data_IF_609360047601
#
_entry.id   IF_609360047601
#
_cell.length_a   1.000
_cell.length_b   1.000
_cell.length_c   1.000
_cell.angle_alpha   90.00
_cell.angle_beta   90.00
_cell.angle_gamma   90.00
#
_symmetry.space_group_name_H-M   'P 1'
#
loop_
_entity.id
_entity.type
_entity.pdbx_description
1 polymer ?
#
# COMPACT_ATOMS: atom_id res chain seq x y z
N UNK A 1 56.49 27.59 -1.68
CA UNK A 1 56.65 28.48 -3.02
C UNK A 1 55.70 27.58 -3.91
N UNK A 2 54.76 28.12 -4.79
CA UNK A 2 54.50 28.95 -5.41
C UNK A 2 53.13 28.73 -5.44
N UNK A 3 52.56 30.58 -5.59
CA UNK A 3 51.30 30.77 -5.30
C UNK A 3 50.46 30.42 -7.12
N UNK A 4 48.86 30.46 -7.41
CA UNK A 4 48.54 31.24 -8.52
C UNK A 4 47.17 30.09 -8.42
N UNK A 5 46.14 31.19 -8.90
CA UNK A 5 45.48 32.32 -9.06
C UNK A 5 44.17 32.30 -9.41
N UNK A 6 43.38 33.54 -8.62
CA UNK A 6 42.11 33.25 -9.40
C UNK A 6 41.54 33.60 -10.40
N UNK A 7 40.87 33.41 -11.05
CA UNK A 7 40.04 34.11 -12.10
C UNK A 7 38.25 34.07 -11.91
N UNK A 8 37.80 35.22 -11.11
CA UNK A 8 36.67 35.53 -11.66
C UNK A 8 36.27 35.98 -13.30
N UNK A 9 35.01 35.21 -13.34
CA UNK A 9 34.29 36.06 -14.86
C UNK A 9 33.05 36.33 -14.22
N UNK A 10 32.49 37.75 -14.95
CA UNK A 10 31.53 38.38 -14.71
C UNK A 10 30.08 37.88 -15.53
N UNK A 11 29.12 38.47 -14.90
CA UNK A 11 27.88 38.89 -15.08
C UNK A 11 27.55 39.35 -16.27
N UNK A 12 26.90 39.03 -17.15
CA UNK A 12 25.96 39.67 -18.06
C UNK A 12 24.28 39.67 -18.20
N UNK A 13 24.04 41.08 -17.26
CA UNK A 13 22.61 41.15 -17.64
C UNK A 13 22.61 41.94 -18.93
N UNK A 14 21.09 41.65 -19.58
CA UNK A 14 20.70 41.68 -20.86
C UNK A 14 19.28 42.42 -20.38
N UNK A 15 19.29 43.71 -20.21
CA UNK A 15 17.68 44.31 -20.17
C UNK A 15 17.53 44.94 -22.02
N UNK A 16 16.14 44.49 -22.20
CA UNK A 16 15.51 44.99 -23.18
C UNK A 16 13.88 44.81 -23.07
N UNK A 17 13.94 46.33 -22.56
CA UNK A 17 12.50 46.89 -23.67
C UNK A 17 11.10 46.89 -23.38
N UNK A 18 9.93 47.65 -22.79
CA UNK A 18 8.66 47.75 -23.05
C UNK A 18 8.32 48.89 -24.57
N UNK A 19 7.17 48.39 -25.03
CA UNK A 19 6.75 49.14 -25.71
C UNK A 19 6.02 48.41 -27.11
N UNK A 20 4.26 48.54 -27.19
CA UNK A 20 3.84 49.48 -27.74
C UNK A 20 2.22 49.17 -27.33
N UNK A 21 1.53 50.10 -27.29
CA UNK A 21 -0.30 50.15 -27.31
C UNK A 21 -0.48 50.49 -28.42
N UNK A 22 -1.54 50.34 -28.87
CA UNK A 22 -2.71 50.36 -29.48
C UNK A 22 -3.71 50.26 -29.16
N UNK A 23 -4.66 51.31 -28.91
CA UNK A 23 -6.45 51.39 -29.35
C UNK A 23 -6.67 51.50 -30.30
N UNK A 24 -7.38 50.50 -30.65
CA UNK A 24 -8.56 50.66 -31.71
C UNK A 24 -10.10 50.55 -31.18
N UNK A 25 -10.76 51.54 -31.36
CA UNK A 25 -12.00 51.61 -30.75
C UNK A 25 -13.12 51.59 -32.04
N UNK A 26 -14.46 50.68 -32.32
CA UNK A 26 -14.73 50.34 -33.34
C UNK A 26 -16.02 50.39 -33.00
N UNK A 27 -17.14 50.88 -33.22
CA UNK A 27 -18.80 51.30 -32.72
C UNK A 27 -19.79 50.48 -33.28
N UNK A 28 -20.39 49.69 -32.24
CA UNK A 28 -22.47 49.58 -32.66
C UNK A 28 -22.12 48.88 -33.67
N UNK A 29 -23.17 47.82 -33.73
CA UNK A 29 -24.83 47.93 -34.10
C UNK A 29 -25.34 46.72 -33.30
N UNK A 30 -26.47 46.93 -32.72
CA UNK A 30 -27.16 46.07 -32.30
C UNK A 30 -28.46 45.30 -32.79
N UNK A 31 -28.42 44.45 -32.85
CA UNK A 31 -29.03 43.23 -33.24
C UNK A 31 -29.81 42.32 -32.42
N UNK A 32 -31.19 42.75 -31.63
CA UNK A 32 -31.50 42.35 -30.81
C UNK A 32 -32.56 40.69 -31.71
N UNK A 33 -31.44 39.64 -31.16
CA UNK A 33 -32.50 38.65 -32.23
C UNK A 33 -32.46 37.61 -30.68
N UNK A 34 -34.09 37.19 -30.13
CA UNK A 34 -34.53 37.09 -29.30
C UNK A 34 -34.50 35.33 -29.59
N UNK A 35 -32.94 35.26 -29.38
CA UNK A 35 -33.16 33.53 -28.88
C UNK A 35 -33.59 32.91 -27.48
N UNK A 36 -34.90 32.07 -27.68
CA UNK A 36 -35.32 31.45 -26.83
C UNK A 36 -34.56 30.17 -26.42
N UNK A 37 -33.23 30.15 -25.44
CA UNK A 37 -32.29 29.27 -24.71
C UNK A 37 -32.77 28.57 -24.00
N UNK A 38 -33.55 27.18 -24.73
CA UNK A 38 -33.77 26.36 -23.42
C UNK A 38 -32.90 25.64 -23.10
N UNK A 39 -32.45 26.38 -21.79
CA UNK A 39 -31.14 25.92 -20.91
C UNK A 39 -31.95 24.36 -20.48
N UNK A 40 -31.17 23.26 -21.23
CA UNK A 40 -31.12 21.85 -20.86
C UNK A 40 -30.37 21.95 -20.14
N UNK A 41 -30.57 21.64 -18.74
CA UNK A 41 -29.74 21.77 -17.40
C UNK A 41 -29.12 20.45 -17.67
N UNK A 42 -27.83 20.46 -17.78
CA UNK A 42 -26.79 19.45 -17.93
C UNK A 42 -26.59 19.50 -16.47
N UNK A 43 -27.44 18.69 -15.99
CA UNK A 43 -26.84 17.97 -14.03
C UNK A 43 -25.20 17.63 -14.56
N UNK A 44 -24.20 18.32 -14.00
CA UNK A 44 -23.35 18.09 -13.73
C UNK A 44 -23.27 16.93 -12.80
N UNK A 45 -23.25 15.91 -12.81
CA UNK A 45 -23.03 14.92 -11.88
C UNK A 45 -21.48 15.08 -11.65
N UNK A 46 -21.52 15.65 -10.34
CA UNK A 46 -20.23 16.03 -9.88
C UNK A 46 -19.43 14.53 -9.12
N UNK A 47 -18.58 13.80 -10.25
CA UNK A 47 -18.08 12.65 -9.98
C UNK A 47 -17.17 12.93 -8.23
N UNK A 48 -17.72 12.05 -7.70
CA UNK A 48 -17.16 12.44 -6.43
C UNK A 48 -15.67 11.59 -6.60
N UNK A 49 -15.01 12.01 -6.42
CA UNK A 49 -13.32 11.92 -6.15
C UNK A 49 -13.37 10.36 -5.84
N UNK A 50 -12.98 9.55 -6.74
CA UNK A 50 -12.57 7.92 -6.14
C UNK A 50 -11.97 7.95 -5.13
N UNK A 51 -11.95 7.74 -4.16
CA UNK A 51 -10.79 7.64 -3.07
C UNK A 51 -9.27 7.08 -3.56
N UNK A 52 -8.30 7.47 -3.46
CA UNK A 52 -7.53 7.03 -4.30
C UNK A 52 -6.92 5.32 -3.23
N UNK A 53 -7.24 4.58 -4.18
CA UNK A 53 -6.00 3.04 -3.67
C UNK A 53 -4.85 3.19 -3.49
N UNK A 54 -4.63 2.62 -1.95
CA UNK A 54 -3.48 2.61 -1.34
C UNK A 54 -2.86 0.90 -1.19
N UNK A 55 -2.06 0.25 -1.76
CA UNK A 55 -1.15 -0.50 -1.11
C UNK A 55 -0.11 -0.62 -0.40
N UNK A 56 -0.09 -0.78 1.38
CA UNK A 56 0.46 -0.85 1.95
C UNK A 56 1.36 -2.47 1.99
N UNK A 57 2.56 -2.67 1.67
CA UNK A 57 3.67 -3.81 1.88
C UNK A 57 3.86 -3.53 3.76
N UNK A 58 3.69 -4.28 4.62
CA UNK A 58 4.62 -4.21 6.03
C UNK A 58 5.32 -5.11 6.26
N UNK A 59 6.82 -5.18 6.49
CA UNK A 59 7.40 -6.32 6.04
C UNK A 59 8.84 -5.95 7.25
N UNK A 60 9.56 -6.59 7.49
CA UNK A 60 10.94 -6.96 7.72
C UNK A 60 11.98 -7.04 6.88
N UNK A 61 13.18 -7.58 7.53
CA UNK A 61 14.28 -7.91 6.85
C UNK A 61 14.08 -8.37 4.93
N UNK A 62 13.66 -9.20 5.27
CA UNK A 62 13.38 -10.27 4.31
C UNK A 62 12.09 -9.00 3.29
N UNK A 63 11.51 -8.29 3.47
CA UNK A 63 10.50 -7.78 2.95
C UNK A 63 11.67 -6.72 2.19
N UNK A 64 12.91 -6.37 3.37
CA UNK A 64 13.47 -4.80 3.14
C UNK A 64 14.67 -5.79 1.61
N UNK A 65 14.87 -6.54 1.99
CA UNK A 65 15.70 -7.33 0.80
C UNK A 65 14.96 -7.04 -0.42
N UNK A 66 13.79 -7.54 -0.56
CA UNK A 66 12.99 -8.37 -1.66
C UNK A 66 12.94 -6.44 -2.27
N UNK A 67 12.54 -5.45 -1.70
CA UNK A 67 12.51 -4.59 -2.19
C UNK A 67 13.52 -3.96 -2.78
N UNK A 68 14.92 -3.88 -1.99
CA UNK A 68 16.14 -3.34 -2.43
C UNK A 68 16.83 -4.22 -3.54
N UNK A 69 16.74 -5.38 -3.25
CA UNK A 69 17.11 -6.09 -4.82
C UNK A 69 16.33 -6.35 -5.72
N UNK A 70 15.31 -6.73 -5.37
CA UNK A 70 14.19 -7.25 -6.34
C UNK A 70 13.19 -6.25 -7.26
N UNK A 71 13.68 -4.89 -6.21
CA UNK A 71 12.40 -3.90 -6.99
C UNK A 71 11.09 -4.04 -7.15
N UNK A 72 10.70 -4.69 -5.95
CA UNK A 72 9.15 -4.88 -5.48
C UNK A 72 8.32 -3.76 -5.29
N UNK A 73 8.49 -2.74 -4.97
CA UNK A 73 7.65 -1.41 -4.96
C UNK A 73 7.78 -0.62 -6.28
N UNK A 74 8.64 -0.62 -7.12
CA UNK A 74 8.76 0.01 -8.39
C UNK A 74 7.93 -0.91 -9.15
N UNK A 75 7.78 -2.94 -9.04
CA UNK A 75 7.22 -3.78 -9.79
C UNK A 75 5.97 -3.70 -9.69
N UNK A 76 5.43 -3.64 -8.18
CA UNK A 76 3.82 -3.44 -7.79
C UNK A 76 3.25 -1.84 -8.11
N UNK A 77 3.74 -0.89 -8.44
CA UNK A 77 3.37 0.32 -8.58
C UNK A 77 3.21 0.47 -10.53
N UNK A 78 4.23 -0.70 -11.23
CA UNK A 78 3.69 -1.34 -12.63
C UNK A 78 3.18 -2.04 -12.96
N UNK A 79 2.41 -1.98 -11.93
CA UNK A 79 1.36 -2.93 -12.66
C UNK A 79 -0.21 -2.73 -12.41
N UNK A 80 -0.39 -1.37 -11.49
CA UNK A 80 -1.28 -0.13 -11.78
C UNK A 80 -2.62 -0.89 -11.46
N UNK A 81 -2.37 -1.81 -10.58
CA UNK A 81 -3.34 -2.70 -9.69
C UNK A 81 -4.01 -1.91 -8.10
N UNK A 82 -2.93 -0.31 -7.86
CA UNK A 82 -3.52 0.39 -7.04
C UNK A 82 -2.94 1.50 -7.27
N UNK A 83 -3.64 2.72 -7.04
CA UNK A 83 -2.93 4.60 -7.37
C UNK A 83 -1.49 4.75 -6.81
N UNK A 84 -1.69 4.39 -5.46
CA UNK A 84 -0.54 4.06 -4.69
C UNK A 84 0.34 2.88 -4.13
N UNK A 85 1.56 2.73 -3.96
CA UNK A 85 2.22 1.59 -3.21
C UNK A 85 3.39 2.15 -2.38
N UNK A 86 3.27 2.01 -0.99
CA UNK A 86 4.04 1.90 0.00
C UNK A 86 4.63 0.83 0.19
N UNK A 87 6.17 0.09 0.32
CA UNK A 87 6.73 -0.67 1.28
C UNK A 87 7.64 -0.29 2.28
N UNK A 88 7.06 -0.82 3.61
CA UNK A 88 7.52 -0.02 4.75
C UNK A 88 7.96 -1.15 5.64
N UNK A 89 9.24 -1.47 5.67
CA UNK A 89 10.45 -2.32 5.88
C UNK A 89 11.25 -1.88 6.95
N UNK A 90 11.86 -2.84 7.82
CA UNK A 90 12.74 -2.18 8.57
C UNK A 90 13.51 -4.19 9.11
N UNK A 91 14.88 -3.72 9.26
CA UNK A 91 15.93 -5.28 9.92
C UNK A 91 15.36 -5.10 11.05
N UNK A 92 15.13 -6.45 11.46
CA UNK A 92 14.68 -6.97 12.82
C UNK A 92 13.56 -6.42 13.46
N UNK A 93 12.58 -5.91 12.45
CA UNK A 93 10.84 -5.79 12.98
C UNK A 93 10.25 -7.01 12.82
N UNK A 94 9.66 -6.51 14.48
CA UNK A 94 8.56 -7.99 14.83
C UNK A 94 7.25 -6.78 14.51
N UNK A 95 5.90 -8.02 14.60
CA UNK A 95 4.64 -7.37 14.33
C UNK A 95 4.27 -6.13 15.63
N UNK A 96 4.93 -6.60 16.77
CA UNK A 96 4.71 -6.11 18.19
C UNK A 96 6.02 -6.11 18.97
N UNK A 97 5.87 -5.22 19.91
CA UNK A 97 7.35 -5.35 20.74
C UNK A 97 7.55 -3.82 21.62
N UNK A 98 8.87 -3.22 20.87
CA UNK A 98 9.21 -2.09 21.27
C UNK A 98 8.40 -1.00 21.18
N UNK A 99 8.04 -0.11 21.95
CA UNK A 99 7.48 0.89 21.23
C UNK A 99 8.26 2.12 19.93
N UNK A 100 8.47 1.69 19.04
CA UNK A 100 9.73 1.34 17.98
C UNK A 100 8.80 1.35 16.74
N UNK A 101 8.64 2.61 15.74
CA UNK A 101 8.48 2.37 14.19
C UNK A 101 9.60 1.30 13.43
N UNK A 102 10.68 1.53 13.82
CA UNK A 102 11.62 0.87 13.63
C UNK A 102 11.62 -0.80 13.95
N UNK A 103 11.39 -0.98 14.97
CA UNK A 103 11.19 -2.71 15.51
C UNK A 103 9.69 -3.50 15.76
N UNK A 104 8.68 -2.21 15.65
CA UNK A 104 7.51 -2.37 15.62
C UNK A 104 6.94 -2.46 14.66
N UNK A 105 6.25 -3.15 13.88
CA UNK A 105 5.31 -3.16 12.53
C UNK A 105 3.69 -2.65 12.95
N UNK A 106 3.69 -2.84 14.30
CA UNK A 106 2.06 -2.29 14.37
C UNK A 106 2.30 -0.78 15.06
N UNK A 107 3.80 0.16 15.69
CA UNK A 107 3.77 1.06 15.86
C UNK A 107 4.05 1.70 14.29
N UNK A 108 4.67 1.11 13.82
CA UNK A 108 4.75 1.70 12.14
C UNK A 108 3.62 1.80 11.49
N UNK A 109 2.79 1.33 11.64
CA UNK A 109 1.69 0.71 11.41
C UNK A 109 0.79 2.44 11.45
N UNK A 110 0.94 2.62 12.85
CA UNK A 110 -0.46 3.57 13.64
C UNK A 110 0.33 4.59 13.10
N UNK A 111 1.83 4.86 12.99
CA UNK A 111 2.55 6.26 12.63
C UNK A 111 1.81 6.51 11.27
N UNK A 112 2.24 5.50 10.61
CA UNK A 112 1.97 5.68 8.93
C UNK A 112 0.53 6.38 8.95
N UNK A 113 -0.61 5.63 9.57
CA UNK A 113 -2.13 6.52 9.52
C UNK A 113 -2.25 7.80 10.31
N UNK A 114 -1.21 7.95 11.67
CA UNK A 114 -1.27 9.36 12.37
C UNK A 114 -0.91 10.88 11.13
N UNK A 115 0.51 10.15 9.89
CA UNK A 115 0.92 10.99 8.97
C UNK A 115 -0.29 10.86 7.75
N UNK A 116 -1.23 10.42 7.74
CA UNK A 116 -2.67 10.71 7.11
C UNK A 116 -2.51 9.56 5.82
N UNK A 117 -1.75 8.37 5.85
CA UNK A 117 -1.74 7.63 5.05
C UNK A 117 -2.77 6.54 5.48
N UNK A 118 -3.54 6.15 4.31
CA UNK A 118 -5.02 5.27 4.31
C UNK A 118 -5.00 4.20 3.35
N UNK A 119 -4.58 2.88 4.13
CA UNK A 119 -4.48 2.09 3.13
C UNK A 119 -5.86 1.25 2.87
N UNK A 120 -5.59 0.91 1.62
CA UNK A 120 -7.26 -0.11 1.07
C UNK A 120 -6.96 -1.23 1.15
N UNK A 121 -6.07 -1.96 1.09
CA UNK A 121 -5.23 -2.91 1.17
C UNK A 121 -4.15 -2.78 1.86
N UNK A 122 -3.61 -4.02 2.51
CA UNK A 122 -2.55 -4.42 3.17
C UNK A 122 -1.56 -5.95 3.08
N UNK A 123 -0.89 -6.05 2.63
CA UNK A 123 0.60 -6.82 2.30
C UNK A 123 1.25 -7.05 3.77
N UNK A 124 1.30 -7.84 4.72
CA UNK A 124 1.58 -8.38 5.86
C UNK A 124 2.46 -9.33 6.31
N UNK A 125 4.22 -9.20 5.55
CA UNK A 125 5.01 -10.16 5.50
C UNK A 125 6.04 -10.24 7.03
N UNK A 126 5.30 -10.25 8.33
CA UNK A 126 6.12 -10.42 9.42
C UNK A 126 5.96 -11.47 10.15
N UNK A 127 6.49 -11.51 11.05
CA UNK A 127 6.72 -12.88 11.89
C UNK A 127 8.03 -13.53 12.22
N UNK A 128 9.00 -13.34 11.29
CA UNK A 128 10.17 -13.62 11.20
C UNK A 128 10.93 -13.46 12.39
N UNK A 129 11.51 -12.62 12.66
CA UNK A 129 11.78 -12.20 14.38
C UNK A 129 11.46 -12.46 15.64
N UNK A 130 9.58 -12.26 15.34
CA UNK A 130 8.93 -12.54 16.60
C UNK A 130 9.08 -14.22 17.11
N UNK A 131 9.28 -14.84 16.08
CA UNK A 131 9.70 -17.01 15.72
C UNK A 131 10.46 -16.72 17.11
N UNK A 132 11.89 -15.96 16.87
CA UNK A 132 12.74 -16.09 17.58
C UNK A 132 12.85 -15.08 19.25
N UNK A 133 11.82 -14.76 19.33
CA UNK A 133 11.73 -14.02 20.57
C UNK A 133 10.29 -14.98 21.98
N UNK A 134 9.17 -15.12 21.00
CA UNK A 134 8.13 -15.09 21.51
C UNK A 134 8.24 -17.16 21.61
N UNK A 135 7.53 -17.74 22.17
CA UNK A 135 7.60 -19.22 22.51
C UNK A 135 6.19 -19.49 22.85
N UNK A 136 5.15 -18.72 23.30
CA UNK A 136 3.89 -19.36 23.60
C UNK A 136 2.86 -18.85 22.63
N UNK A 137 1.79 -19.79 22.39
CA UNK A 137 0.80 -19.60 21.10
C UNK A 137 -0.21 -18.46 21.47
N UNK A 138 -0.22 -18.29 22.80
CA UNK A 138 -1.37 -16.92 23.20
C UNK A 138 -0.13 -15.85 22.56
N UNK A 139 0.92 -15.70 22.82
CA UNK A 139 1.94 -14.44 22.62
C UNK A 139 2.13 -13.95 21.18
N UNK A 140 1.38 -14.98 20.18
CA UNK A 140 1.76 -15.02 18.49
C UNK A 140 0.35 -14.27 18.24
N UNK A 141 -1.28 -15.29 19.14
CA UNK A 141 -2.45 -14.48 18.86
C UNK A 141 -2.57 -12.95 19.19
N UNK A 142 -2.35 -12.82 20.51
CA UNK A 142 -1.88 -11.09 20.92
C UNK A 142 -1.57 -10.22 19.63
N UNK A 143 -0.40 -10.28 19.64
CA UNK A 143 0.40 -9.47 18.89
C UNK A 143 -0.03 -9.64 17.51
N UNK A 144 -0.81 -10.71 16.48
CA UNK A 144 -1.16 -11.00 14.99
C UNK A 144 -2.34 -10.28 15.23
N UNK A 145 -3.78 -10.44 15.97
CA UNK A 145 -4.74 -9.32 16.56
C UNK A 145 -4.25 -8.05 17.06
N UNK A 146 -3.50 -7.49 17.68
CA UNK A 146 -3.16 -6.55 18.06
C UNK A 146 -2.88 -5.38 16.18
N UNK A 147 -2.09 -6.05 15.79
CA UNK A 147 -2.19 -5.72 14.48
C UNK A 147 -2.79 -5.87 13.19
N UNK A 148 -3.83 -6.87 13.29
CA UNK A 148 -5.44 -6.90 12.70
C UNK A 148 -6.04 -5.55 12.69
N UNK A 149 -6.27 -5.52 14.14
CA UNK A 149 -7.21 -4.47 15.22
C UNK A 149 -6.62 -2.92 14.45
N UNK A 150 -5.40 -2.86 14.12
CA UNK A 150 -4.55 -1.42 13.69
C UNK A 150 -5.03 -1.38 12.21
N UNK A 151 -4.87 -2.38 11.47
CA UNK A 151 -5.22 -2.41 10.15
C UNK A 151 -6.83 -1.89 9.68
N UNK A 152 -7.47 -2.42 10.36
CA UNK A 152 -8.95 -2.23 10.82
C UNK A 152 -9.43 -3.37 9.16
N UNK A 153 -10.84 -2.86 8.55
CA UNK A 153 -11.29 -3.93 8.41
C UNK A 153 -11.58 -3.28 6.40
N UNK A 154 -10.05 -3.69 6.28
CA UNK A 154 -9.59 -3.66 4.82
C UNK A 154 -9.13 -5.06 4.56
N UNK A 155 -8.92 -5.20 3.15
CA UNK A 155 -8.16 -6.60 2.48
C UNK A 155 -7.05 -6.74 3.03
N UNK A 156 -6.19 -8.21 3.87
CA UNK A 156 -5.39 -8.59 4.16
C UNK A 156 -4.47 -9.83 3.53
N UNK A 157 -3.57 -9.63 3.27
CA UNK A 157 -2.91 -10.90 2.55
C UNK A 157 -1.64 -10.53 3.75
N UNK A 158 -1.52 -11.76 4.57
CA UNK A 158 -0.68 -12.53 5.29
C UNK A 158 0.64 -13.61 4.62
N UNK A 159 1.89 -13.46 4.75
CA UNK A 159 2.47 -14.71 4.00
C UNK A 159 3.44 -14.88 5.44
N UNK A 160 3.26 -16.34 5.42
CA UNK A 160 3.34 -17.70 6.46
C UNK A 160 5.30 -17.46 6.66
N UNK A 161 5.57 -17.54 7.56
CA UNK A 161 7.32 -17.65 7.91
C UNK A 161 7.32 -18.92 7.46
N UNK A 162 9.04 -18.54 7.40
CA UNK A 162 9.58 -19.75 7.15
C UNK A 162 11.45 -19.92 7.74
N UNK A 163 11.46 -20.07 8.93
CA UNK A 163 12.62 -19.31 9.90
C UNK A 163 13.07 -21.16 10.63
N UNK A 164 14.45 -21.62 9.88
CA UNK A 164 14.68 -22.96 9.96
C UNK A 164 16.05 -22.44 10.62
N UNK A 165 16.71 -21.78 10.96
CA UNK A 165 18.02 -22.08 10.81
C UNK A 165 18.18 -22.78 12.69
N UNK A 166 17.25 -23.04 13.63
CA UNK A 166 17.47 -24.17 14.82
C UNK A 166 16.47 -24.90 14.38
N UNK A 167 16.30 -25.58 15.62
CA UNK A 167 14.99 -26.84 15.57
C UNK A 167 14.04 -25.66 16.52
N UNK A 168 14.84 -25.28 17.40
CA UNK A 168 13.65 -24.13 18.38
C UNK A 168 12.41 -23.14 17.30
N UNK A 169 13.47 -22.52 16.47
CA UNK A 169 12.85 -21.34 15.19
C UNK A 169 12.12 -22.25 14.25
N UNK A 170 12.82 -23.02 13.90
CA UNK A 170 11.81 -23.96 13.00
C UNK A 170 9.95 -24.73 14.08
N UNK A 171 10.42 -25.33 14.86
CA UNK A 171 8.98 -25.39 15.45
C UNK A 171 8.34 -24.17 15.84
N UNK A 172 8.45 -22.93 16.37
CA UNK A 172 8.25 -21.75 16.74
C UNK A 172 7.35 -21.42 15.50
N UNK A 173 8.27 -21.44 14.28
CA UNK A 173 7.43 -20.73 13.05
C UNK A 173 6.32 -21.57 12.75
N UNK A 174 6.05 -22.84 12.96
CA UNK A 174 5.54 -23.78 12.74
C UNK A 174 4.20 -23.49 13.99
N UNK A 175 4.40 -22.98 14.70
CA UNK A 175 3.42 -22.51 16.20
C UNK A 175 2.89 -21.34 15.71
N UNK A 176 3.31 -20.49 14.96
CA UNK A 176 3.17 -19.07 15.03
C UNK A 176 2.29 -19.32 13.26
N UNK A 177 2.77 -20.31 12.49
CA UNK A 177 1.93 -19.98 11.13
C UNK A 177 0.71 -20.59 11.48
N UNK A 178 0.06 -21.43 12.76
CA UNK A 178 -0.91 -22.23 12.95
C UNK A 178 -1.66 -21.23 13.78
N UNK A 179 -1.33 -20.29 14.77
CA UNK A 179 -1.51 -19.06 15.06
C UNK A 179 -2.37 -18.17 13.85
N UNK A 180 -1.15 -17.79 13.53
CA UNK A 180 -1.48 -16.84 12.02
C UNK A 180 -2.94 -17.07 11.52
N UNK A 181 -3.28 -18.90 11.00
CA UNK A 181 -4.54 -19.37 10.39
C UNK A 181 -5.66 -18.78 11.17
N UNK A 182 -5.44 -19.26 12.32
CA UNK A 182 -6.29 -19.52 13.57
C UNK A 182 -7.02 -18.24 13.35
N UNK A 183 -6.28 -17.12 14.05
CA UNK A 183 -6.60 -15.63 13.91
C UNK A 183 -7.07 -15.17 12.61
N UNK A 184 -6.77 -15.44 11.41
CA UNK A 184 -7.39 -14.68 9.97
C UNK A 184 -8.31 -15.22 9.95
N UNK A 185 -9.14 -16.62 10.54
CA UNK A 185 -10.15 -17.14 9.92
C UNK A 185 -11.11 -16.48 10.62
N UNK A 186 -11.33 -15.56 11.85
CA UNK A 186 -12.29 -14.40 12.19
C UNK A 186 -12.13 -13.49 11.48
N UNK A 187 -11.07 -13.03 10.38
CA UNK A 187 -11.48 -11.66 9.40
C UNK A 187 -11.82 -11.84 7.89
N UNK A 188 -12.99 -11.73 7.69
CA UNK A 188 -13.64 -11.91 6.45
C UNK A 188 -12.50 -11.71 4.94
N UNK A 189 -12.30 -10.44 5.16
CA UNK A 189 -11.35 -9.90 4.40
C UNK A 189 -9.67 -10.42 4.57
N UNK A 190 -9.58 -10.81 5.40
CA UNK A 190 -7.80 -11.82 5.66
C UNK A 190 -7.62 -12.85 4.48
N UNK A 191 -6.63 -13.24 4.21
CA UNK A 191 -5.89 -14.09 3.37
C UNK A 191 -5.18 -14.80 4.21
N UNK A 192 -4.57 -16.14 3.82
CA UNK A 192 -3.12 -16.43 3.83
C UNK A 192 -2.21 -16.97 2.69
N UNK A 193 -1.23 -16.68 2.27
CA UNK A 193 -0.21 -17.08 1.67
C UNK A 193 0.78 -18.17 2.36
N UNK A 194 0.52 -19.01 1.69
CA UNK A 194 1.53 -19.95 2.47
C UNK A 194 3.01 -20.20 1.57
N UNK A 195 4.38 -19.29 2.03
CA UNK A 195 5.31 -19.11 1.54
C UNK A 195 5.98 -20.50 1.53
N UNK A 196 5.62 -21.17 2.93
CA UNK A 196 6.74 -22.36 3.02
C UNK A 196 6.25 -23.20 2.38
N UNK A 197 5.18 -23.44 2.02
CA UNK A 197 5.02 -24.27 0.53
C UNK A 197 5.89 -23.67 -0.45
N UNK A 198 5.83 -22.32 -1.03
CA UNK A 198 6.99 -22.52 -1.85
C UNK A 198 8.52 -22.79 -1.75
N UNK A 199 8.91 -22.25 -0.42
CA UNK A 199 10.43 -23.14 0.04
C UNK A 199 10.63 -24.58 -0.47
N UNK A 200 9.02 -24.86 -0.04
CA UNK A 200 9.65 -26.58 0.36
C UNK A 200 9.41 -27.10 -1.08
N UNK A 201 8.93 -26.34 -2.61
CA UNK A 201 9.25 -26.71 -3.92
C UNK A 201 10.18 -26.01 -4.45
N UNK A 202 10.80 -25.19 -3.85
CA UNK A 202 11.97 -24.50 -4.18
C UNK A 202 13.30 -24.10 -2.71
N UNK A 203 14.04 -24.70 -2.31
CA UNK A 203 14.89 -24.96 -1.26
C UNK A 203 15.91 -23.81 -1.97
N UNK A 204 16.08 -23.25 -2.79
CA UNK A 204 16.83 -22.42 -3.79
C UNK A 204 16.72 -21.06 -3.56
N UNK A 205 15.05 -20.64 -2.90
CA UNK A 205 14.74 -19.08 -2.71
C UNK A 205 15.84 -18.70 -0.86
N UNK A 206 15.96 -19.82 -0.85
CA UNK A 206 16.30 -19.60 0.91
C UNK A 206 17.70 -19.46 1.05
N UNK A 207 18.30 -18.35 1.45
CA UNK A 207 19.98 -18.33 1.69
C UNK A 207 20.25 -19.01 2.88
N UNK A 208 21.67 -19.58 2.91
CA UNK A 208 21.86 -20.63 3.69
C UNK A 208 22.24 -20.26 4.93
N UNK A 209 21.78 -18.97 5.44
CA UNK A 209 21.51 -18.95 6.86
C UNK A 209 19.99 -19.42 7.10
N UNK A 210 19.37 -19.64 6.36
CA UNK A 210 17.78 -20.90 6.36
C UNK A 210 16.64 -19.28 7.30
N UNK A 211 17.18 -18.12 7.16
CA UNK A 211 16.69 -17.06 7.92
C UNK A 211 15.88 -16.08 6.21
N UNK A 212 17.11 -15.78 5.88
CA UNK A 212 17.27 -14.76 4.33
C UNK A 212 16.83 -15.55 3.25
N UNK A 213 16.34 -14.71 2.23
CA UNK A 213 16.07 -14.76 0.92
C UNK A 213 17.63 -15.14 0.45
N UNK A 214 17.46 -15.93 -0.46
CA UNK A 214 18.25 -15.60 -2.25
C UNK A 214 18.42 -14.94 -2.14
N UNK A 215 18.70 -14.16 -3.88
CA UNK A 215 18.86 -13.20 -5.02
C UNK A 215 17.34 -13.83 -5.83
N UNK A 216 17.60 -15.46 -5.97
CA UNK A 216 16.11 -15.79 -6.39
C UNK A 216 14.54 -16.42 -5.08
N UNK A 217 15.24 -15.90 -4.23
CA UNK A 217 13.68 -15.90 -3.44
C UNK A 217 13.55 -14.59 -3.35
N UNK A 218 14.21 -13.15 -3.23
CA UNK A 218 13.89 -11.82 -3.47
C UNK A 218 13.16 -12.22 -4.66
N UNK A 219 13.46 -12.70 -5.75
CA UNK A 219 12.69 -12.56 -6.89
C UNK A 219 11.38 -13.06 -7.30
N UNK A 220 11.10 -14.37 -6.70
CA UNK A 220 10.02 -14.87 -6.33
C UNK A 220 9.09 -14.43 -5.45
N UNK A 221 9.74 -13.81 -4.45
CA UNK A 221 8.88 -12.92 -3.04
C UNK A 221 8.47 -11.73 -4.01
N UNK A 222 8.79 -11.23 -5.05
CA UNK A 222 8.14 -10.03 -5.64
C UNK A 222 7.09 -10.57 -6.20
N UNK A 223 7.20 -11.79 -6.77
CA UNK A 223 6.22 -12.69 -7.89
C UNK A 223 4.90 -12.30 -6.99
N UNK A 224 5.23 -13.15 -5.94
CA UNK A 224 4.22 -12.94 -4.82
C UNK A 224 3.41 -12.03 -4.49
N UNK A 225 4.44 -10.59 -4.15
CA UNK A 225 3.92 -9.73 -3.63
C UNK A 225 2.75 -9.23 -4.70
N UNK A 226 3.08 -9.32 -6.36
CA UNK A 226 2.05 -8.98 -7.58
C UNK A 226 1.36 -9.62 -7.36
N UNK A 227 1.28 -10.99 -7.27
CA UNK A 227 0.35 -11.95 -7.13
C UNK A 227 -0.91 -11.77 -5.98
N UNK A 228 -0.41 -11.12 -4.86
CA UNK A 228 -1.29 -10.94 -4.31
C UNK A 228 -1.78 -9.67 -3.80
N UNK A 229 -1.10 -8.62 -4.58
CA UNK A 229 -1.86 -7.60 -4.93
C UNK A 229 -2.74 -7.27 -5.75
N UNK A 230 -3.03 -7.92 -7.24
CA UNK A 230 -4.03 -8.45 -7.66
C UNK A 230 -5.20 -9.30 -7.16
N UNK A 231 -5.39 -9.84 -6.29
CA UNK A 231 -5.88 -10.60 -5.59
C UNK A 231 -7.08 -9.95 -4.76
N UNK A 232 -6.07 -8.30 -4.31
CA UNK A 232 -6.51 -7.55 -3.02
C UNK A 232 -7.16 -6.41 -3.76
N UNK A 233 -6.13 -6.11 -4.73
CA UNK A 233 -7.03 -4.74 -5.97
C UNK A 233 -8.41 -5.48 -6.40
N UNK A 234 -9.01 -6.70 -6.51
CA UNK A 234 -9.94 -7.15 -6.91
C UNK A 234 -10.62 -7.33 -5.57
N UNK A 235 -10.53 -7.26 -4.39
CA UNK A 235 -11.71 -7.61 -3.06
C UNK A 235 -11.86 -6.10 -2.85
N UNK A 236 -10.99 -4.92 -3.06
CA UNK A 236 -11.12 -3.72 -3.00
C UNK A 236 -12.10 -3.04 -4.04
N UNK A 237 -11.98 -3.77 -5.59
CA UNK A 237 -13.20 -3.73 -6.18
C UNK A 237 -14.92 -4.03 -6.03
N UNK A 238 -14.22 -5.32 -5.37
CA UNK A 238 -15.93 -6.27 -4.89
C UNK A 238 -16.89 -4.94 -3.94
N UNK A 239 -15.98 -4.80 -2.69
CA UNK A 239 -16.30 -4.24 -1.91
C UNK A 239 -16.86 -2.64 -1.76
N UNK A 240 -16.01 -2.15 -2.63
CA UNK A 240 -17.14 -0.75 -3.60
C UNK A 240 -18.34 -0.72 -4.10
N UNK A 241 -18.02 -2.21 -5.26
CA UNK A 241 -19.30 -2.39 -5.85
C UNK A 241 -20.57 -2.09 -5.39
N UNK A 242 -20.55 -3.42 -4.17
CA UNK A 242 -21.69 -3.94 -3.11
C UNK A 242 -22.18 -2.62 -2.63
N UNK A 243 -21.41 -1.68 -2.40
CA UNK A 243 -21.76 -0.35 -1.39
C UNK A 243 -22.69 0.47 -2.33
N UNK A 244 -22.56 0.38 -3.85
CA UNK A 244 -23.37 1.36 -4.58
C UNK A 244 -24.90 0.84 -4.80
N UNK A 245 -25.21 -0.37 -4.54
CA UNK A 245 -26.96 -0.49 -4.37
C UNK A 245 -27.23 0.55 -4.19
N UNK A 246 -28.59 1.38 -5.30
CA UNK A 246 -29.47 2.44 -4.95
C UNK A 246 -30.46 1.58 -3.86
N UNK A 247 -30.92 1.84 -2.81
CA UNK A 247 -32.11 1.73 -1.79
C UNK A 247 -33.33 1.96 -3.17
N UNK A 248 -33.67 1.27 -3.77
CA UNK A 248 -35.05 1.33 -4.25
C UNK A 248 -36.48 1.78 -3.18
N UNK A 249 -36.37 2.62 -2.86
CA UNK A 249 -37.73 3.20 -2.26
C UNK A 249 -38.55 2.69 -3.39
N UNK A 250 -39.18 2.13 -2.64
CA UNK A 250 -41.02 1.68 -3.76
C UNK A 250 -41.93 2.85 -3.42
N UNK A 251 -42.55 3.62 -4.46
CA UNK A 251 -43.21 4.25 -3.87
C UNK A 251 -44.75 3.91 -3.17
N UNK A 252 -44.77 4.94 -2.61
CA UNK A 252 -46.09 4.50 -1.81
C UNK A 252 -47.31 4.63 -2.24
N UNK A 253 -47.97 3.70 -2.72
CA UNK A 253 -49.15 4.52 -3.21
C UNK A 253 -50.51 4.80 -2.11
N UNK A 254 -50.45 5.83 -1.86
CA UNK A 254 -51.56 6.60 -1.45
C UNK A 254 -53.05 6.24 -2.09
N UNK A 255 -53.87 5.46 -1.66
CA UNK A 255 -55.08 5.57 -1.80
C UNK A 255 -55.84 6.57 -0.91
N UNK A 256 -56.56 7.32 -1.46
CA UNK A 256 -57.70 8.58 -0.59
C UNK A 256 -59.08 7.86 -1.16
N UNK A 257 -59.07 8.36 0.46
CA UNK A 257 -60.71 7.83 0.73
C UNK A 257 -62.30 8.24 -0.64
#
# INVERSE_FOLDING_TARGET
MTRGALTTRAVHTRHVNARARRLIVGLAAAIISMCIVSTVGTTHVDATPTAQSTLLVLGDSLTWGTNFFAKSQSRLAATKYFDTVLVDSRWGRRISGLNSTRYSGNAALKQLIADGVRPTAVIVALGTNDVAILTKRREYVTVIQELMNTIGNVPVAWVTVHRVDSATTTRQSQRFNAALAQVLANYPLASLYDWVEDVKKNPKVMDPDKIHLSPLGHETRTQVYVTLAALLAQRVSDATSTTSVPSTVAPTTTIAP
#
